data_IF_888965669005
#
_entry.id   IF_888965669005
#
_cell.length_a   1.000
_cell.length_b   1.000
_cell.length_c   1.000
_cell.angle_alpha   90.00
_cell.angle_beta   90.00
_cell.angle_gamma   90.00
#
_symmetry.space_group_name_H-M   'P 1'
#
loop_
_entity.id
_entity.type
_entity.pdbx_description
1 polymer ?
#
# COMPACT_ATOMS: atom_id res chain seq x y z
N UNK A 1 -14.23 25.91 4.89
CA UNK A 1 -12.83 25.46 5.47
C UNK A 1 -12.06 24.37 4.94
N UNK A 2 -11.48 24.26 3.84
CA UNK A 2 -11.19 23.02 2.97
C UNK A 2 -10.18 22.16 4.09
N UNK A 3 -10.75 21.09 4.49
CA UNK A 3 -10.33 20.01 5.59
C UNK A 3 -8.61 19.57 4.62
N UNK A 4 -7.84 20.38 4.15
CA UNK A 4 -6.52 19.97 3.41
C UNK A 4 -5.67 18.74 3.61
N UNK A 5 -5.71 18.40 5.31
CA UNK A 5 -5.40 17.35 6.11
C UNK A 5 -6.19 16.11 6.07
N UNK A 6 -7.51 16.23 6.19
CA UNK A 6 -8.28 14.82 5.22
C UNK A 6 -8.09 14.34 3.79
N UNK A 7 -7.68 15.50 2.94
CA UNK A 7 -7.71 14.86 1.79
C UNK A 7 -6.25 14.03 1.69
N UNK A 8 -4.95 13.97 2.57
CA UNK A 8 -4.25 13.18 2.91
C UNK A 8 -4.44 11.83 3.33
N UNK A 9 -5.25 12.12 4.42
CA UNK A 9 -6.00 10.88 4.91
C UNK A 9 -7.14 10.17 4.06
N UNK A 10 -7.53 10.62 3.05
CA UNK A 10 -8.55 9.89 2.18
C UNK A 10 -7.66 9.37 1.19
N UNK A 11 -6.46 9.96 0.77
CA UNK A 11 -5.60 9.30 -0.34
C UNK A 11 -5.11 8.29 0.54
N UNK A 12 -4.48 8.08 1.34
CA UNK A 12 -3.76 7.35 2.04
C UNK A 12 -5.01 6.11 2.26
N UNK A 13 -6.36 6.42 2.64
CA UNK A 13 -7.44 5.30 2.83
C UNK A 13 -7.65 4.45 0.93
N UNK A 14 -7.33 5.06 0.28
CA UNK A 14 -6.96 4.93 -1.61
C UNK A 14 -6.20 3.77 -1.19
N UNK A 15 -4.52 4.32 -0.77
CA UNK A 15 -4.04 3.40 -0.75
C UNK A 15 -4.03 2.05 -0.38
N UNK A 16 -4.21 2.48 0.88
CA UNK A 16 -4.81 1.06 1.62
C UNK A 16 -5.50 -0.21 0.84
N UNK A 17 -7.06 0.68 0.47
CA UNK A 17 -7.36 -0.38 0.09
C UNK A 17 -7.28 -0.56 -1.66
N UNK A 18 -6.11 -0.68 -2.16
CA UNK A 18 -5.58 -0.85 -3.48
C UNK A 18 -4.20 -2.06 -3.17
N UNK A 19 -4.10 -1.66 -1.84
CA UNK A 19 -2.33 -2.53 -1.12
C UNK A 19 -3.47 -3.68 -0.89
N UNK A 20 -4.41 -3.67 -0.19
CA UNK A 20 -5.37 -5.11 0.21
C UNK A 20 -5.91 -5.59 -0.45
N UNK A 21 -6.09 -5.16 -1.97
CA UNK A 21 -6.91 -5.81 -3.16
C UNK A 21 -5.20 -6.08 -4.01
N UNK A 22 -4.04 -5.68 -3.83
CA UNK A 22 -3.02 -6.42 -4.40
C UNK A 22 -2.76 -7.85 -3.18
N UNK A 23 -2.98 -7.72 -2.33
CA UNK A 23 -2.43 -8.71 -1.16
C UNK A 23 -3.75 -10.15 -1.27
N UNK A 24 -4.92 -9.86 -2.08
CA UNK A 24 -6.07 -10.68 -1.63
C UNK A 24 -5.81 -11.68 -3.12
N UNK A 25 -5.46 -10.44 -4.72
CA UNK A 25 -5.04 -11.38 -5.34
C UNK A 25 -3.64 -12.07 -5.50
N UNK A 26 -2.78 -11.64 -4.46
CA UNK A 26 -1.53 -12.55 -4.39
C UNK A 26 -2.00 -13.82 -3.86
N UNK A 27 -2.81 -13.88 -3.15
CA UNK A 27 -3.10 -15.14 -2.27
C UNK A 27 -3.99 -16.05 -3.44
N UNK A 28 -5.29 -15.41 -4.32
CA UNK A 28 -5.48 -16.10 -4.71
C UNK A 28 -4.51 -16.72 -6.52
N UNK A 29 -3.80 -15.70 -6.50
CA UNK A 29 -2.31 -16.56 -7.11
C UNK A 29 -1.55 -17.47 -6.47
N UNK A 30 -1.44 -17.43 -5.64
CA UNK A 30 -0.94 -18.85 -4.99
C UNK A 30 -1.81 -20.23 -4.82
N UNK A 31 -3.37 -19.84 -4.77
CA UNK A 31 -4.18 -21.23 -4.53
C UNK A 31 -4.03 -21.60 -6.35
N UNK A 32 -4.72 -20.59 -7.30
CA UNK A 32 -4.14 -20.82 -8.56
C UNK A 32 -3.04 -21.89 -9.00
N UNK A 33 -1.51 -21.56 -8.30
CA UNK A 33 -0.45 -22.72 -8.56
C UNK A 33 -0.79 -23.83 -7.79
N UNK A 34 -1.42 -23.83 -6.62
CA UNK A 34 -1.87 -25.02 -5.72
C UNK A 34 -2.72 -26.07 -6.19
N UNK A 35 -3.66 -25.43 -7.66
CA UNK A 35 -4.83 -26.38 -8.17
C UNK A 35 -3.74 -26.67 -9.53
N UNK A 36 -2.94 -26.23 -9.95
CA UNK A 36 -2.37 -26.04 -11.19
C UNK A 36 -3.34 -25.27 -12.32
N UNK A 37 -4.04 -24.10 -11.88
CA UNK A 37 -4.51 -23.68 -13.06
C UNK A 37 -3.68 -22.14 -13.32
N UNK A 38 -3.00 -22.44 -14.84
CA UNK A 38 -2.70 -21.39 -15.08
C UNK A 38 -3.11 -20.69 -15.99
N UNK A 39 -4.08 -20.54 -16.27
CA UNK A 39 -4.59 -19.65 -17.10
C UNK A 39 -5.58 -18.82 -16.16
N UNK A 40 -6.00 -18.80 -15.10
CA UNK A 40 -6.92 -17.99 -13.75
C UNK A 40 -5.59 -17.37 -13.66
N UNK A 41 -4.29 -18.07 -13.13
CA UNK A 41 -2.96 -17.37 -12.41
C UNK A 41 -2.55 -15.98 -13.70
N UNK A 42 -2.80 -16.67 -15.06
CA UNK A 42 -2.42 -14.95 -16.01
C UNK A 42 -3.46 -13.84 -15.83
N UNK A 43 -4.62 -14.74 -15.74
CA UNK A 43 -5.69 -13.29 -15.60
C UNK A 43 -4.84 -12.64 -14.35
N UNK A 44 -5.21 -13.10 -13.12
CA UNK A 44 -4.71 -12.53 -11.68
C UNK A 44 -3.39 -11.34 -12.33
N UNK A 45 -2.62 -12.16 -12.53
CA UNK A 45 -0.94 -11.70 -12.26
C UNK A 45 -1.75 -10.37 -13.59
N UNK A 46 -2.23 -10.43 -14.72
CA UNK A 46 -2.46 -8.82 -15.60
C UNK A 46 -2.99 -7.90 -14.55
N UNK A 47 -4.41 -8.18 -13.76
CA UNK A 47 -5.35 -7.68 -12.44
C UNK A 47 -4.67 -7.16 -11.68
N UNK A 48 -3.21 -7.50 -11.56
CA UNK A 48 -2.70 -6.87 -9.78
C UNK A 48 -1.27 -6.31 -10.74
N UNK A 49 -1.44 -6.48 -11.86
CA UNK A 49 -0.17 -5.63 -12.80
C UNK A 49 -1.04 -4.00 -13.02
N UNK A 50 -2.34 -4.07 -12.89
CA UNK A 50 -3.05 -2.48 -13.18
C UNK A 50 -3.39 -2.05 -11.70
N UNK A 51 -3.17 -2.85 -10.83
CA UNK A 51 -3.31 -2.44 -9.42
C UNK A 51 -2.22 -1.43 -9.05
N UNK A 52 -1.04 -2.02 -9.29
CA UNK A 52 0.34 -1.42 -9.38
C UNK A 52 0.87 -0.38 -9.26
N UNK A 53 0.09 0.02 -11.02
CA UNK A 53 -0.12 1.59 -11.29
C UNK A 53 -1.51 2.34 -10.82
N UNK A 54 -2.03 1.57 -10.39
CA UNK A 54 -3.27 2.53 -10.03
C UNK A 54 -2.34 2.98 -8.35
N UNK A 55 -2.21 2.05 -7.51
CA UNK A 55 -1.01 2.37 -6.29
C UNK A 55 -0.18 3.77 -6.41
N UNK A 56 0.62 3.33 -8.14
CA UNK A 56 1.85 4.71 -8.29
C UNK A 56 1.18 5.96 -8.18
N UNK A 57 -0.18 6.01 -9.20
CA UNK A 57 -0.78 7.36 -9.48
C UNK A 57 -1.42 7.47 -8.33
N UNK A 58 -1.83 6.98 -7.46
CA UNK A 58 -1.99 7.70 -6.04
C UNK A 58 -1.32 7.80 -5.25
N UNK A 59 0.22 7.24 -5.26
CA UNK A 59 1.07 7.77 -4.96
C UNK A 59 1.96 9.43 -5.57
N UNK A 60 1.43 9.68 -6.53
CA UNK A 60 1.86 10.99 -7.65
C UNK A 60 1.16 12.01 -6.84
N UNK A 61 0.05 11.45 -7.01
CA UNK A 61 -1.23 12.42 -6.49
C UNK A 61 -0.98 12.64 -4.96
N UNK A 62 -0.86 11.93 -4.60
CA UNK A 62 0.06 12.29 -3.14
C UNK A 62 1.03 13.81 -2.83
N UNK A 63 1.83 13.53 -3.80
CA UNK A 63 3.17 14.18 -3.53
C UNK A 63 2.25 15.53 -4.39
N UNK A 64 1.62 15.81 -5.32
CA UNK A 64 0.81 16.75 -6.13
C UNK A 64 -0.48 17.41 -4.30
N UNK A 65 -0.36 16.66 -3.98
CA UNK A 65 -1.31 17.11 -2.43
C UNK A 65 -0.68 17.94 -1.65
N UNK A 66 0.70 17.17 -0.95
CA UNK A 66 1.82 17.53 -0.30
C UNK A 66 2.30 19.23 -0.82
N UNK A 67 2.53 19.28 -2.48
CA UNK A 67 3.07 20.22 -2.97
C UNK A 67 2.08 21.55 -2.83
N UNK A 68 1.10 21.51 -2.81
CA UNK A 68 -0.01 22.07 -2.58
C UNK A 68 -0.31 23.01 -1.21
N UNK A 69 -0.07 22.06 -0.60
CA UNK A 69 -0.06 22.48 1.13
C UNK A 69 0.73 23.26 1.90
N UNK A 70 0.23 24.13 2.80
CA UNK A 70 1.29 24.96 3.18
C UNK A 70 2.27 24.20 3.91
N UNK A 71 3.30 24.86 3.68
CA UNK A 71 4.75 23.83 4.24
C UNK A 71 4.77 23.56 5.68
N UNK A 72 3.84 24.40 6.83
CA UNK A 72 3.57 23.71 8.41
C UNK A 72 2.91 22.42 7.69
N UNK A 73 2.03 22.45 7.10
CA UNK A 73 0.75 21.34 7.03
C UNK A 73 1.27 19.74 6.09
N UNK A 74 2.57 20.45 5.29
CA UNK A 74 3.34 19.13 4.19
C UNK A 74 3.83 18.93 5.64
N UNK A 75 4.53 19.27 6.15
CA UNK A 75 5.86 19.17 6.82
C UNK A 75 5.11 17.99 8.00
N UNK A 76 3.90 18.56 8.67
CA UNK A 76 3.41 17.41 9.50
C UNK A 76 2.58 16.36 8.99
N UNK A 77 2.13 16.65 7.72
CA UNK A 77 1.42 15.28 7.22
C UNK A 77 2.48 14.28 7.04
N UNK A 78 3.99 14.95 6.54
CA UNK A 78 5.02 14.02 6.72
C UNK A 78 5.30 13.08 7.57
N UNK A 79 5.43 13.75 8.91
CA UNK A 79 5.99 13.22 10.12
C UNK A 79 5.23 12.12 10.56
N UNK A 80 3.46 12.11 10.56
CA UNK A 80 2.71 11.21 10.81
C UNK A 80 2.57 10.35 9.60
N UNK A 81 3.50 10.29 8.76
CA UNK A 81 3.55 9.25 7.53
C UNK A 81 4.88 8.48 7.91
N UNK A 82 5.36 8.65 9.03
CA UNK A 82 6.62 7.76 9.57
C UNK A 82 6.36 6.43 10.15
N UNK A 83 7.32 5.51 10.33
CA UNK A 83 6.77 4.84 10.97
C UNK A 83 7.58 4.74 13.01
N UNK A 84 8.15 5.67 13.20
CA UNK A 84 8.59 6.25 14.19
C UNK A 84 7.97 7.47 15.04
N UNK A 85 7.29 7.93 13.95
CA UNK A 85 5.85 9.15 14.31
C UNK A 85 5.67 8.93 15.78
N UNK A 86 6.14 10.04 16.80
CA UNK A 86 5.09 9.73 18.75
C UNK A 86 3.82 10.32 18.51
N UNK A 87 3.24 9.84 18.69
CA UNK A 87 1.86 10.17 19.31
C UNK A 87 1.80 10.70 20.14
N UNK A 88 1.26 12.34 20.44
CA UNK A 88 0.60 12.83 21.88
C UNK A 88 -0.62 12.31 22.04
N UNK A 89 -0.88 12.34 23.57
CA UNK A 89 -2.51 12.64 23.59
C UNK A 89 -3.43 13.29 22.95
N UNK A 90 -2.95 14.17 22.53
CA UNK A 90 -4.01 15.38 22.20
C UNK A 90 -3.66 15.95 20.76
N UNK A 91 -3.59 15.03 19.94
CA UNK A 91 -3.14 14.76 18.94
C UNK A 91 -4.49 15.10 18.25
N UNK A 92 -4.55 15.90 16.97
CA UNK A 92 -5.67 16.37 16.21
C UNK A 92 -6.55 15.33 15.00
N UNK A 93 -7.61 15.34 15.16
CA UNK A 93 -8.02 13.50 14.50
C UNK A 93 -7.72 13.54 12.72
N UNK A 94 -7.24 14.32 12.52
CA UNK A 94 -7.11 14.30 11.26
C UNK A 94 -5.70 13.34 11.38
N UNK A 95 -4.72 14.08 11.92
CA UNK A 95 -3.20 13.33 11.69
C UNK A 95 -3.16 12.05 12.46
N UNK A 96 -4.61 11.97 13.71
CA UNK A 96 -4.01 10.39 13.62
C UNK A 96 -4.62 9.29 13.07
N UNK A 97 -5.71 9.65 12.11
CA UNK A 97 -6.31 9.20 10.85
C UNK A 97 -5.12 8.64 9.90
N UNK A 98 -3.83 9.97 9.37
CA UNK A 98 -3.14 10.02 8.94
C UNK A 98 -2.07 8.75 9.43
N UNK A 99 -2.27 8.98 10.52
CA UNK A 99 -0.80 7.71 11.29
C UNK A 99 -1.32 6.27 11.35
N UNK A 100 -2.67 6.00 11.52
CA UNK A 100 -3.16 5.09 11.76
C UNK A 100 -3.25 4.17 10.26
N UNK A 101 -3.78 5.14 9.13
CA UNK A 101 -4.17 4.39 7.85
C UNK A 101 -2.56 3.81 7.60
N UNK A 102 -1.86 5.33 7.31
CA UNK A 102 -0.18 4.91 7.00
C UNK A 102 0.30 3.23 7.80
N UNK A 103 0.23 3.42 9.28
CA UNK A 103 0.30 1.61 9.84
C UNK A 103 -0.24 0.86 9.34
N UNK A 104 -1.46 0.73 8.93
CA UNK A 104 -2.17 -0.49 8.32
C UNK A 104 -1.65 -0.60 6.86
N UNK A 105 -1.61 0.70 5.72
CA UNK A 105 -0.61 0.25 4.82
C UNK A 105 0.55 -0.58 4.93
N UNK A 106 1.28 -0.19 5.98
CA UNK A 106 2.69 -0.84 6.60
C UNK A 106 2.50 -2.04 6.30
N UNK A 107 1.19 -2.42 7.50
CA UNK A 107 1.10 -3.89 8.08
C UNK A 107 0.78 -4.65 6.71
N UNK A 108 -0.52 -4.47 5.75
CA UNK A 108 -0.91 -5.15 5.16
C UNK A 108 0.67 -5.21 3.86
N UNK A 109 1.17 -4.06 3.90
CA UNK A 109 2.15 -4.48 2.61
C UNK A 109 3.30 -5.61 3.11
N UNK A 110 3.37 -5.24 4.31
CA UNK A 110 4.50 -6.80 5.30
C UNK A 110 3.50 -7.90 4.90
N UNK A 111 2.89 -8.33 4.98
CA UNK A 111 2.05 -9.29 4.72
C UNK A 111 2.03 -9.64 3.40
N UNK A 112 2.11 -8.83 2.59
CA UNK A 112 1.83 -8.76 0.83
C UNK A 112 3.32 -9.55 0.57
N UNK A 113 4.43 -8.72 1.03
CA UNK A 113 5.70 -8.94 0.72
C UNK A 113 5.91 -10.52 1.33
N UNK A 114 5.48 -10.97 2.85
CA UNK A 114 5.79 -12.18 3.03
C UNK A 114 4.92 -13.67 1.59
N UNK A 115 3.85 -13.11 1.15
CA UNK A 115 3.15 -14.03 -0.07
C UNK A 115 3.75 -14.28 -0.87
N UNK A 116 4.49 -12.85 -1.56
CA UNK A 116 5.00 -12.90 -2.78
C UNK A 116 6.31 -13.46 -2.62
N UNK A 117 7.01 -13.63 -1.29
CA UNK A 117 7.99 -14.13 -1.26
C UNK A 117 7.99 -15.98 -1.36
N UNK A 118 6.85 -16.19 -1.11
CA UNK A 118 6.84 -17.37 -1.28
C UNK A 118 5.82 -17.99 -2.61
N UNK A 119 5.17 -16.92 -3.16
CA UNK A 119 5.01 -17.38 -4.92
C UNK A 119 5.87 -17.33 -5.51
N UNK A 120 6.92 -16.69 -5.39
CA UNK A 120 7.90 -15.75 -6.28
C UNK A 120 8.79 -17.49 -6.15
N UNK A 121 9.21 -18.47 -4.75
CA UNK A 121 9.70 -19.65 -4.93
C UNK A 121 9.35 -20.84 -5.34
N UNK A 122 8.21 -20.80 -5.03
CA UNK A 122 7.33 -21.76 -5.53
C UNK A 122 7.17 -21.99 -7.18
N UNK A 123 6.87 -20.93 -8.06
CA UNK A 123 6.90 -20.58 -9.21
C UNK A 123 8.20 -20.62 -9.66
N UNK A 124 9.52 -19.87 -9.63
CA UNK A 124 10.47 -19.75 -10.19
C UNK A 124 11.56 -20.41 -9.35
N UNK A 125 11.73 -21.33 -8.39
CA UNK A 125 12.33 -21.82 -7.98
C UNK A 125 13.96 -20.95 -7.33
N UNK A 126 14.91 -22.22 -8.21
CA UNK A 126 16.25 -20.97 -8.19
C UNK A 126 16.24 -19.68 -8.86
N UNK A 127 15.42 -19.78 -9.59
CA UNK A 127 15.50 -17.93 -10.91
C UNK A 127 14.88 -16.96 -9.61
N UNK A 128 14.29 -17.57 -8.40
CA UNK A 128 13.51 -16.83 -7.24
C UNK A 128 13.80 -15.02 -7.25
N UNK A 129 12.94 -14.12 -7.25
CA UNK A 129 13.61 -12.73 -7.21
C UNK A 129 14.43 -12.46 -6.02
N UNK A 130 13.69 -13.29 -4.78
CA UNK A 130 14.11 -13.25 -3.59
C UNK A 130 15.34 -14.19 -2.86
N UNK A 131 16.03 -14.67 -3.63
CA UNK A 131 17.32 -15.50 -3.52
C UNK A 131 18.18 -14.45 -2.61
N UNK A 132 19.25 -15.66 -1.86
CA UNK A 132 19.92 -14.42 -0.99
C UNK A 132 21.01 -14.92 -2.09
#
# INVERSE_FOLDING_TARGET
MDNEMLNIAINLRKKYNRISELLDLTQQMEDCISRNDMVSFKILLAMRTDVLLEIEKIDENREEILTALEPQKAQRAKYYMQKDAVIADDIPAEDLKIYSTFMDCKSVAAKLISIDKMLSKKICGDKSFYKK
#
